data_IF_920312984505
#
_entry.id   IF_920312984505
#
_cell.length_a   1.000
_cell.length_b   1.000
_cell.length_c   1.000
_cell.angle_alpha   90.00
_cell.angle_beta   90.00
_cell.angle_gamma   90.00
#
_symmetry.space_group_name_H-M   'P 1'
#
loop_
_entity.id
_entity.type
_entity.pdbx_description
1 polymer ?
#
# COMPACT_ATOMS: atom_id res chain seq x y z
N UNK A 1 23.56 26.02 -25.36
CA UNK A 1 22.34 25.18 -24.07
C UNK A 1 21.94 23.96 -24.95
N UNK A 2 22.11 22.91 -24.99
CA UNK A 2 21.94 22.14 -25.66
C UNK A 2 20.95 20.65 -24.97
N UNK A 3 19.51 20.89 -25.50
CA UNK A 3 18.79 19.65 -24.64
C UNK A 3 19.02 18.64 -25.41
N UNK A 4 19.18 17.79 -23.91
CA UNK A 4 19.66 16.25 -24.44
C UNK A 4 18.29 16.03 -24.68
N UNK A 5 17.90 14.55 -25.82
CA UNK A 5 16.95 14.10 -25.51
C UNK A 5 16.59 12.90 -24.33
N UNK A 6 15.65 13.51 -23.62
CA UNK A 6 15.34 12.26 -22.52
C UNK A 6 14.44 11.68 -22.93
N UNK A 7 15.13 10.22 -23.38
CA UNK A 7 14.81 8.85 -23.80
C UNK A 7 14.01 8.74 -22.70
N UNK A 8 12.17 9.26 -23.06
CA UNK A 8 11.22 8.65 -22.46
C UNK A 8 11.13 6.88 -22.40
N UNK A 9 11.94 5.72 -21.41
CA UNK A 9 11.72 5.10 -21.60
C UNK A 9 10.13 4.68 -20.72
N UNK A 10 9.28 4.11 -20.99
CA UNK A 10 7.82 4.31 -20.60
C UNK A 10 7.98 3.08 -19.22
N UNK A 11 7.90 3.95 -17.85
CA UNK A 11 8.02 3.71 -16.61
C UNK A 11 7.35 2.23 -16.69
N UNK A 12 7.59 1.10 -16.38
CA UNK A 12 6.98 -0.38 -16.06
C UNK A 12 5.61 0.41 -14.97
N UNK A 13 4.25 0.33 -15.81
CA UNK A 13 2.98 0.25 -14.79
C UNK A 13 3.09 -0.08 -13.36
N UNK A 14 4.23 -1.00 -12.91
CA UNK A 14 4.36 -1.40 -11.69
C UNK A 14 5.32 -0.86 -11.92
N UNK A 15 5.68 -0.04 -10.77
CA UNK A 15 7.38 0.02 -10.39
C UNK A 15 7.92 -0.19 -8.58
N UNK A 16 8.64 -0.19 -8.36
CA UNK A 16 9.27 0.08 -6.73
C UNK A 16 10.07 1.04 -6.45
N UNK A 17 9.14 2.70 -7.08
CA UNK A 17 10.65 3.55 -6.86
C UNK A 17 10.41 4.03 -5.29
N UNK A 18 9.26 3.33 -4.31
CA UNK A 18 9.99 4.14 -2.57
C UNK A 18 11.00 3.09 -2.19
N UNK A 19 11.24 3.70 -1.59
CA UNK A 19 12.41 3.11 -0.22
C UNK A 19 11.53 1.91 0.43
N UNK A 20 12.59 0.99 0.57
CA UNK A 20 12.10 -0.59 1.24
C UNK A 20 11.61 -0.37 2.63
N UNK A 21 10.37 -0.61 3.48
CA UNK A 21 10.32 -0.03 4.42
C UNK A 21 9.70 1.54 4.99
N UNK A 22 9.68 2.00 3.95
CA UNK A 22 9.04 3.02 3.81
C UNK A 22 7.66 3.44 3.21
N UNK A 23 7.06 2.49 3.08
CA UNK A 23 5.66 2.05 2.70
C UNK A 23 4.77 2.37 3.51
N UNK A 24 3.61 2.76 3.68
CA UNK A 24 2.51 2.85 4.29
C UNK A 24 2.37 1.59 5.03
N UNK A 25 1.97 1.13 6.60
CA UNK A 25 1.54 0.32 7.19
C UNK A 25 -0.26 0.28 7.04
N UNK A 26 -0.72 -1.10 7.12
CA UNK A 26 -2.28 -1.30 6.73
C UNK A 26 -2.56 -1.89 8.34
N UNK A 27 -3.42 -1.33 8.61
CA UNK A 27 -4.63 -1.20 10.40
C UNK A 27 -5.18 -2.68 9.88
N UNK A 28 -5.63 -3.09 11.36
CA UNK A 28 -6.29 -4.15 11.27
C UNK A 28 -7.50 -4.37 10.61
N UNK A 29 -8.28 -2.86 10.26
CA UNK A 29 -9.17 -2.51 9.61
C UNK A 29 -8.89 -2.22 7.82
N UNK A 30 -8.09 -2.25 7.42
CA UNK A 30 -7.31 -1.81 6.33
C UNK A 30 -7.37 -0.44 5.50
N UNK A 31 -7.40 0.10 6.49
CA UNK A 31 -6.74 0.93 6.37
C UNK A 31 -5.22 1.55 6.43
N UNK A 32 -4.68 1.97 5.49
CA UNK A 32 -3.03 2.36 5.33
C UNK A 32 -2.91 3.88 6.71
N UNK A 33 -1.96 3.79 7.06
CA UNK A 33 -1.45 4.59 8.33
C UNK A 33 -2.01 4.02 9.66
N UNK A 34 -2.14 4.82 10.86
CA UNK A 34 -2.12 4.66 11.89
C UNK A 34 -3.46 4.93 12.56
N UNK A 35 -3.45 3.85 14.03
CA UNK A 35 -5.33 3.24 13.54
C UNK A 35 -6.17 4.29 14.29
N UNK A 36 -5.28 5.83 14.89
CA UNK A 36 -6.34 6.58 15.29
C UNK A 36 -6.63 7.98 14.56
N UNK A 37 -5.60 7.96 13.15
CA UNK A 37 -5.61 9.30 12.89
C UNK A 37 -5.16 8.65 11.58
N UNK A 38 -5.89 8.80 10.33
CA UNK A 38 -6.46 8.08 8.95
C UNK A 38 -5.41 9.47 8.24
N UNK A 39 -4.29 9.65 8.94
CA UNK A 39 -3.86 9.78 7.33
C UNK A 39 -2.86 8.80 6.64
N UNK A 40 -3.80 8.44 5.95
CA UNK A 40 -3.76 7.53 4.91
C UNK A 40 -2.54 7.44 3.88
N UNK A 41 -1.61 7.19 4.31
CA UNK A 41 -0.58 6.96 2.93
C UNK A 41 -0.88 5.76 2.11
N UNK A 42 -0.88 6.16 0.65
CA UNK A 42 -0.70 4.98 -0.20
C UNK A 42 0.49 4.43 0.29
N UNK A 43 -0.08 2.47 0.71
CA UNK A 43 0.51 1.49 0.81
C UNK A 43 1.21 0.66 0.11
N UNK A 44 0.90 1.03 -1.22
CA UNK A 44 2.07 0.67 -2.34
C UNK A 44 3.41 0.97 -1.97
N UNK A 45 4.02 0.88 -2.99
CA UNK A 45 5.75 0.92 -3.52
C UNK A 45 5.57 1.82 -4.73
N UNK A 46 4.94 1.93 -5.06
CA UNK A 46 4.89 2.59 -6.91
C UNK A 46 5.28 4.19 -7.09
N UNK A 47 5.51 4.91 -7.92
CA UNK A 47 5.97 6.32 -8.00
C UNK A 47 4.68 6.91 -8.77
N UNK A 48 4.42 8.03 -8.77
CA UNK A 48 3.42 8.67 -9.01
C UNK A 48 2.46 9.18 -10.21
N UNK A 49 3.34 7.48 -11.18
CA UNK A 49 2.63 7.18 -12.20
C UNK A 49 2.70 5.74 -12.39
N UNK A 50 2.92 5.17 -11.11
CA UNK A 50 2.62 3.67 -11.31
C UNK A 50 1.36 3.27 -10.30
N UNK A 51 1.06 1.94 -10.67
CA UNK A 51 -0.28 1.16 -10.33
C UNK A 51 0.89 0.43 -8.87
N UNK A 52 0.44 0.24 -7.66
CA UNK A 52 0.79 -0.59 -6.44
C UNK A 52 -0.38 -1.63 -6.23
N UNK A 53 0.42 -2.62 -5.51
CA UNK A 53 -0.43 -3.79 -4.86
C UNK A 53 0.13 -3.76 -3.29
N UNK A 54 -0.79 -3.87 -2.22
CA UNK A 54 -0.16 -4.08 -1.52
C UNK A 54 -1.29 -5.35 -0.41
N UNK A 55 -1.02 -6.23 0.45
CA UNK A 55 -1.91 -7.12 1.05
C UNK A 55 -0.86 -7.60 2.70
N UNK A 56 -1.90 -7.46 3.43
CA UNK A 56 -1.69 -7.71 4.81
C UNK A 56 -2.50 -8.64 5.31
N UNK A 57 -1.60 -9.73 6.83
CA UNK A 57 -2.69 -10.48 7.21
C UNK A 57 -1.77 -10.16 8.93
N UNK A 58 -3.06 -10.23 9.74
CA UNK A 58 -2.82 -10.38 11.53
C UNK A 58 -3.11 -11.47 11.91
N UNK A 59 -2.52 -11.95 12.66
CA UNK A 59 -3.16 -13.12 13.61
C UNK A 59 -3.34 -12.45 15.34
N UNK A 60 -4.13 -12.60 15.99
CA UNK A 60 -4.26 -12.46 17.42
C UNK A 60 -4.57 -13.38 18.30
N UNK A 61 -3.76 -14.10 18.96
CA UNK A 61 -4.55 -15.13 19.57
C UNK A 61 -4.35 -15.05 20.73
N UNK A 62 -5.97 -15.44 21.78
CA UNK A 62 -5.78 -14.97 22.91
C UNK A 62 -6.33 -16.39 23.29
N UNK A 63 -6.10 -16.50 24.50
CA UNK A 63 -6.41 -17.77 25.59
C UNK A 63 -8.02 -18.58 24.93
N UNK A 64 -9.07 -17.21 24.88
CA UNK A 64 -10.55 -18.15 24.40
C UNK A 64 -10.94 -17.16 23.30
N UNK A 65 -9.99 -16.99 22.48
CA UNK A 65 -10.65 -15.84 20.84
C UNK A 65 -8.92 -16.08 19.91
N UNK A 66 -9.50 -16.28 18.66
CA UNK A 66 -8.30 -16.40 18.12
C UNK A 66 -8.68 -14.68 16.41
N UNK A 67 -8.17 -14.16 16.78
CA UNK A 67 -8.97 -13.27 15.42
C UNK A 67 -7.64 -13.07 14.54
N UNK A 68 -8.11 -13.41 13.57
CA UNK A 68 -7.20 -13.30 12.30
C UNK A 68 -7.82 -12.02 10.91
N UNK A 69 -7.08 -11.07 10.43
CA UNK A 69 -7.44 -10.01 9.69
C UNK A 69 -6.55 -10.45 8.35
N UNK A 70 -7.13 -10.24 7.46
CA UNK A 70 -6.49 -10.50 5.92
C UNK A 70 -7.18 -9.10 5.02
N UNK A 71 -6.12 -8.41 4.08
CA UNK A 71 -6.38 -6.90 3.35
C UNK A 71 -5.76 -7.11 2.45
N UNK A 72 -6.15 -6.46 0.80
CA UNK A 72 -5.40 -6.60 -0.36
C UNK A 72 -5.98 -4.35 -0.24
N UNK A 73 -5.03 -4.35 -1.25
CA UNK A 73 -5.42 -2.80 -1.69
C UNK A 73 -4.23 -2.50 -2.39
N UNK A 74 -5.40 -1.81 -3.55
CA UNK A 74 -4.62 -1.14 -4.93
C UNK A 74 -4.20 0.23 -5.01
N UNK A 75 -3.60 1.01 -5.07
CA UNK A 75 -3.21 2.25 -5.27
C UNK A 75 -2.84 2.86 -6.65
N UNK A 76 -3.42 3.89 -7.67
CA UNK A 76 -3.17 3.87 -8.90
C UNK A 76 -2.73 5.73 -8.43
N UNK A 77 -1.12 5.82 -9.03
CA UNK A 77 -0.97 7.45 -9.60
C UNK A 77 -0.72 7.75 -8.23
N UNK A 78 -0.06 7.24 -6.84
CA UNK A 78 -0.05 7.57 -5.98
C UNK A 78 -1.35 8.41 -5.19
N UNK A 79 -2.49 8.59 -5.87
CA UNK A 79 -3.72 10.04 -5.71
C UNK A 79 -5.08 9.30 -5.05
N UNK A 80 -4.47 7.71 -5.36
CA UNK A 80 -6.37 7.18 -5.16
C UNK A 80 -5.98 5.49 -5.03
N UNK A 81 -6.09 4.88 -3.29
CA UNK A 81 -5.98 3.94 -2.89
C UNK A 81 -7.69 3.25 -2.85
N UNK A 82 -7.77 1.74 -3.45
CA UNK A 82 -9.48 1.00 -3.10
C UNK A 82 -8.61 0.15 -2.60
N UNK A 83 -9.10 -0.57 -0.65
CA UNK A 83 -8.69 -1.39 -0.24
C UNK A 83 -10.11 -2.75 0.43
N UNK A 84 -9.71 -3.58 0.63
CA UNK A 84 -10.66 -4.63 1.09
C UNK A 84 -9.67 -5.04 2.19
N UNK A 85 -10.52 -5.35 3.27
CA UNK A 85 -10.11 -6.29 4.73
C UNK A 85 -11.76 -6.59 5.19
N UNK A 86 -10.71 -8.00 5.85
CA UNK A 86 -11.70 -9.03 6.60
C UNK A 86 -11.31 -9.53 7.54
N UNK A 87 -12.28 -9.18 8.65
CA UNK A 87 -12.15 -9.71 10.19
C UNK A 87 -12.35 -11.14 10.55
N UNK A 88 -12.16 -12.22 10.47
CA UNK A 88 -12.53 -13.57 11.40
C UNK A 88 -12.31 -13.61 12.78
N UNK A 89 -13.18 -13.79 13.47
CA UNK A 89 -13.21 -14.00 15.01
C UNK A 89 -13.01 -15.66 15.39
#
# INVERSE_FOLDING_TARGET
MLASPHSAFAEPALDSGKLILTNGVSTIEGSGGGGLATWATISGMGTDRAYGISAHVTGIELADFRVESHGVAVGIHDRLEIGYARQNF
#
